data_IF_725363162216
#
_entry.id   IF_725363162216
#
_cell.length_a   1.000
_cell.length_b   1.000
_cell.length_c   1.000
_cell.angle_alpha   90.00
_cell.angle_beta   90.00
_cell.angle_gamma   90.00
#
_symmetry.space_group_name_H-M   'P 1'
#
loop_
_entity.id
_entity.type
_entity.pdbx_description
1 polymer ?
#
# COMPACT_ATOMS: atom_id res chain seq x y z
N UNK A 1 -9.71 13.19 -11.31
CA UNK A 1 -9.03 13.78 -10.21
C UNK A 1 -7.46 12.96 -10.36
N UNK A 2 -7.33 11.94 -10.57
CA UNK A 2 -6.01 11.70 -10.50
C UNK A 2 -5.02 11.93 -11.55
N UNK A 3 -5.43 12.55 -12.38
CA UNK A 3 -4.87 12.97 -13.46
C UNK A 3 -4.07 14.71 -13.37
N UNK A 4 -5.04 15.13 -12.67
CA UNK A 4 -4.77 16.67 -12.46
C UNK A 4 -3.69 16.84 -11.37
N UNK A 5 -3.62 15.94 -10.23
CA UNK A 5 -2.74 15.70 -9.47
C UNK A 5 -0.90 15.32 -9.86
N UNK A 6 -1.06 14.47 -11.11
CA UNK A 6 -0.08 14.11 -11.56
C UNK A 6 0.67 15.23 -12.10
N UNK A 7 0.55 16.31 -13.35
CA UNK A 7 0.83 17.26 -14.00
C UNK A 7 1.53 18.43 -12.18
N UNK A 8 0.81 18.44 -11.56
CA UNK A 8 0.91 19.00 -10.39
C UNK A 8 2.31 18.38 -9.80
N UNK A 9 2.42 17.45 -9.17
CA UNK A 9 3.30 16.28 -8.64
C UNK A 9 4.75 16.07 -9.92
N UNK A 10 4.42 16.55 -10.99
CA UNK A 10 6.25 16.37 -11.86
C UNK A 10 6.20 18.05 -12.06
N UNK A 11 5.38 19.03 -11.81
CA UNK A 11 5.80 20.16 -11.46
C UNK A 11 6.57 20.81 -10.74
N UNK A 12 6.24 19.89 -9.73
CA UNK A 12 6.63 20.09 -7.90
C UNK A 12 8.28 19.08 -7.67
N UNK A 13 8.50 18.03 -8.96
CA UNK A 13 9.65 17.50 -9.11
C UNK A 13 10.16 18.14 -9.74
N UNK A 14 10.43 19.12 -10.79
CA UNK A 14 10.89 19.68 -11.92
C UNK A 14 11.25 21.04 -10.95
N UNK A 15 10.67 21.88 -10.03
CA UNK A 15 11.16 22.80 -8.92
C UNK A 15 11.98 22.22 -8.01
N UNK A 16 11.62 21.11 -7.50
CA UNK A 16 12.57 20.19 -6.29
C UNK A 16 14.30 20.00 -6.93
N UNK A 17 14.35 19.72 -8.56
CA UNK A 17 15.24 19.62 -9.01
C UNK A 17 16.24 20.89 -9.49
N UNK A 18 15.51 21.69 -9.40
CA UNK A 18 16.06 22.89 -10.00
C UNK A 18 16.77 23.60 -8.60
N UNK A 19 16.09 23.56 -7.33
CA UNK A 19 16.49 23.87 -6.07
C UNK A 19 17.86 23.13 -6.13
N UNK A 20 17.79 21.41 -5.80
CA UNK A 20 18.75 21.09 -5.49
C UNK A 20 20.13 21.21 -6.34
N UNK A 21 20.10 21.52 -7.31
CA UNK A 21 21.00 21.87 -8.60
C UNK A 21 21.71 23.02 -8.17
N UNK A 22 21.14 24.24 -7.27
CA UNK A 22 21.23 25.41 -7.02
C UNK A 22 22.29 24.90 -5.94
N UNK A 23 21.76 24.45 -4.88
CA UNK A 23 22.44 24.97 -3.44
C UNK A 23 23.49 23.80 -3.24
N UNK A 24 23.88 23.01 -4.17
CA UNK A 24 24.91 21.90 -3.92
C UNK A 24 26.36 23.05 -4.34
N UNK A 25 26.64 23.84 -4.90
CA UNK A 25 27.79 24.89 -4.94
C UNK A 25 28.34 25.58 -4.04
N UNK A 26 27.66 25.69 -2.69
CA UNK A 26 28.74 26.14 -1.92
C UNK A 26 28.87 25.29 -0.35
N UNK A 27 29.17 24.19 -0.95
CA UNK A 27 29.50 22.82 0.45
C UNK A 27 30.91 23.55 0.63
N UNK A 28 30.96 23.97 1.66
CA UNK A 28 32.17 24.36 2.63
C UNK A 28 33.74 23.26 2.42
N UNK A 29 34.05 22.84 2.34
CA UNK A 29 35.73 22.24 2.12
C UNK A 29 36.21 21.75 3.08
N UNK A 30 35.35 22.35 4.37
CA UNK A 30 36.36 22.36 5.92
C UNK A 30 35.74 21.09 6.36
N UNK A 31 34.34 21.15 6.46
CA UNK A 31 33.85 20.25 6.96
C UNK A 31 34.50 18.79 6.50
N UNK A 32 34.77 18.56 5.23
CA UNK A 32 35.08 17.22 5.17
C UNK A 32 36.61 16.56 5.31
N UNK A 33 37.33 17.37 6.34
CA UNK A 33 38.67 17.44 6.18
C UNK A 33 38.70 15.76 7.11
N UNK A 34 37.68 15.59 7.97
CA UNK A 34 37.98 14.15 8.59
C UNK A 34 37.36 13.22 8.03
N UNK A 35 38.54 12.35 8.02
CA UNK A 35 37.73 10.24 7.39
C UNK A 35 36.87 10.13 8.24
N UNK A 36 36.88 9.90 9.62
CA UNK A 36 36.13 9.56 10.75
C UNK A 36 34.86 10.13 10.87
N UNK A 37 34.59 11.25 10.40
CA UNK A 37 33.04 11.78 10.56
C UNK A 37 32.55 10.93 9.25
N UNK A 38 33.47 11.24 8.07
CA UNK A 38 32.52 10.57 6.60
C UNK A 38 32.25 9.25 7.10
N UNK A 39 33.04 8.58 7.74
CA UNK A 39 33.00 6.65 7.92
C UNK A 39 31.84 6.70 8.86
N UNK A 40 31.76 7.43 9.69
CA UNK A 40 30.27 7.34 10.67
C UNK A 40 29.02 8.12 9.46
N UNK A 41 28.85 8.99 8.85
CA UNK A 41 28.19 9.45 8.62
C UNK A 41 27.69 8.42 7.19
N UNK A 42 28.80 7.50 6.53
CA UNK A 42 28.02 6.80 5.53
C UNK A 42 27.26 5.31 6.37
N UNK A 43 27.95 5.04 7.45
CA UNK A 43 27.27 4.09 8.49
C UNK A 43 26.01 4.21 8.60
N UNK A 44 25.54 5.75 9.05
CA UNK A 44 24.23 5.90 8.84
C UNK A 44 23.69 5.62 8.16
N UNK A 45 23.68 6.01 6.91
CA UNK A 45 23.01 6.15 5.59
C UNK A 45 22.82 4.77 5.57
N UNK A 46 24.20 3.76 5.82
CA UNK A 46 23.42 1.93 4.90
C UNK A 46 22.59 1.64 6.27
N UNK A 47 22.33 1.76 7.41
CA UNK A 47 21.43 1.63 8.71
C UNK A 47 20.03 2.08 8.20
N UNK A 48 20.23 3.20 7.58
CA UNK A 48 18.50 4.03 7.04
C UNK A 48 17.92 3.25 6.07
N UNK A 49 18.88 2.90 4.91
CA UNK A 49 18.75 2.20 3.89
C UNK A 49 18.32 0.79 4.28
N UNK A 50 18.78 0.33 5.08
CA UNK A 50 18.64 -1.21 5.64
C UNK A 50 17.02 -1.27 6.27
N UNK A 51 16.73 0.02 6.94
CA UNK A 51 15.67 0.16 7.65
C UNK A 51 14.54 0.00 6.81
N UNK A 52 14.57 1.18 5.67
CA UNK A 52 13.96 1.32 4.47
C UNK A 52 13.38 -0.31 3.81
N UNK A 53 14.19 -0.95 3.38
CA UNK A 53 14.39 -2.04 2.67
C UNK A 53 13.59 -3.00 3.49
N UNK A 54 14.13 -3.19 4.83
CA UNK A 54 13.10 -4.13 5.60
C UNK A 54 11.35 -4.26 6.05
N UNK A 55 11.21 -2.51 5.92
CA UNK A 55 10.12 -1.89 5.77
C UNK A 55 9.63 -2.36 4.42
N UNK A 56 10.01 -2.00 3.72
CA UNK A 56 9.64 -2.31 2.04
C UNK A 56 8.98 -3.80 2.03
N UNK A 57 9.99 -4.58 2.48
CA UNK A 57 9.19 -6.00 2.71
C UNK A 57 8.78 -6.51 3.48
N UNK A 58 8.26 -6.10 4.21
CA UNK A 58 6.96 -6.00 5.22
C UNK A 58 5.72 -5.60 4.66
N UNK A 59 5.68 -4.55 4.17
CA UNK A 59 4.92 -3.76 3.66
C UNK A 59 4.42 -4.61 2.11
N UNK A 60 5.01 -5.31 1.49
CA UNK A 60 4.84 -6.14 0.41
C UNK A 60 4.25 -7.13 0.71
N UNK A 61 4.82 -7.93 1.58
CA UNK A 61 4.41 -9.07 2.29
C UNK A 61 2.76 -9.01 2.53
N UNK A 62 2.87 -8.05 3.55
CA UNK A 62 1.00 -7.16 4.21
C UNK A 62 0.21 -7.52 2.64
N UNK A 63 0.66 -6.55 1.23
CA UNK A 63 -0.01 -6.23 0.37
C UNK A 63 -0.20 -7.72 -0.23
N UNK A 64 0.31 -8.52 -0.72
CA UNK A 64 0.32 -9.89 -1.11
C UNK A 64 -0.40 -11.12 -0.21
N UNK A 65 -0.23 -11.04 0.93
CA UNK A 65 -1.28 -11.46 1.53
C UNK A 65 -3.09 -10.94 1.67
N UNK A 66 -2.63 -9.65 1.69
CA UNK A 66 -4.20 -8.85 1.15
C UNK A 66 -4.97 -9.46 -0.24
N UNK A 67 -4.40 -9.44 -1.09
CA UNK A 67 -4.09 -10.11 -2.59
C UNK A 67 -4.68 -11.15 -2.65
N UNK A 68 -3.90 -12.04 -2.52
CA UNK A 68 -4.13 -13.50 -2.07
C UNK A 68 -5.41 -13.89 -1.22
N UNK A 69 -5.60 -13.53 -0.53
CA UNK A 69 -7.28 -13.76 -0.01
C UNK A 69 -8.52 -13.30 -0.41
N UNK A 70 -8.51 -12.06 -1.07
CA UNK A 70 -9.20 -12.05 -2.11
C UNK A 70 -9.30 -12.60 -2.84
N UNK A 71 -8.37 -12.95 -3.88
CA UNK A 71 -8.09 -13.77 -4.69
C UNK A 71 -9.16 -15.21 -4.58
N UNK A 72 -8.66 -15.66 -3.25
CA UNK A 72 -9.82 -17.03 -2.65
C UNK A 72 -10.84 -16.66 -2.54
N UNK A 73 -11.85 -15.26 -2.14
CA UNK A 73 -13.14 -15.20 -1.66
C UNK A 73 -13.75 -15.42 -3.32
N UNK A 74 -13.13 -14.94 -4.46
CA UNK A 74 -13.69 -14.97 -5.60
C UNK A 74 -14.03 -16.05 -6.38
N UNK A 75 -13.17 -17.39 -6.22
CA UNK A 75 -13.43 -18.31 -6.33
C UNK A 75 -15.01 -18.87 -5.82
N UNK A 76 -15.09 -18.94 -4.67
CA UNK A 76 -16.04 -19.60 -3.70
C UNK A 76 -17.44 -18.44 -4.27
N UNK A 77 -17.59 -17.44 -5.03
CA UNK A 77 -18.52 -16.83 -5.48
C UNK A 77 -18.36 -17.69 -6.94
N UNK A 78 -17.83 -18.22 -7.58
CA UNK A 78 -17.97 -18.82 -9.04
C UNK A 78 -18.46 -19.90 -9.10
N UNK A 79 -18.34 -20.84 -7.49
CA UNK A 79 -18.91 -22.41 -7.66
C UNK A 79 -20.57 -22.18 -7.09
N UNK A 80 -20.65 -20.76 -6.25
CA UNK A 80 -22.02 -21.00 -6.16
C UNK A 80 -22.92 -19.95 -6.91
N UNK A 81 -22.26 -19.67 -7.85
CA UNK A 81 -23.48 -18.85 -9.17
C UNK A 81 -23.39 -20.47 -10.21
N UNK A 82 -22.47 -20.99 -10.48
CA UNK A 82 -22.63 -22.25 -11.36
C UNK A 82 -23.21 -23.43 -10.10
N UNK A 83 -24.08 -23.61 -9.37
CA UNK A 83 -24.56 -24.19 -8.83
C UNK A 83 -26.16 -24.32 -9.07
N UNK A 84 -26.84 -23.15 -9.90
CA UNK A 84 -28.12 -22.65 -10.21
C UNK A 84 -28.44 -23.62 -11.81
N UNK A 85 -27.32 -23.99 -12.63
CA UNK A 85 -27.75 -24.69 -13.68
C UNK A 85 -27.43 -25.90 -13.35
N UNK A 86 -26.66 -26.20 -11.89
CA UNK A 86 -26.51 -27.95 -12.26
C UNK A 86 -27.79 -28.67 -11.52
N UNK A 87 -29.14 -27.78 -12.47
CA UNK A 87 -30.06 -29.35 -12.04
C UNK A 87 -29.53 -29.96 -13.21
N UNK A 88 -29.25 -31.03 -12.82
CA UNK A 88 -28.94 -32.49 -13.86
C UNK A 88 -29.85 -31.83 -15.08
N UNK A 89 -29.31 -32.22 -16.04
CA UNK A 89 -29.49 -32.80 -17.11
C UNK A 89 -29.02 -34.32 -17.10
N UNK A 90 -30.89 -35.05 -16.81
CA UNK A 90 -31.07 -36.55 -16.19
C UNK A 90 -29.93 -36.85 -17.01
N UNK A 91 -29.30 -37.66 -16.02
CA UNK A 91 -28.43 -38.95 -16.57
C UNK A 91 -29.19 -39.79 -17.63
N UNK A 92 -28.66 -39.19 -18.87
CA UNK A 92 -29.32 -39.79 -20.13
C UNK A 92 -28.98 -41.54 -19.50
N UNK A 93 -29.70 -42.18 -18.82
CA UNK A 93 -30.35 -43.09 -18.57
C UNK A 93 -30.88 -43.72 -19.89
N UNK A 94 -30.00 -44.44 -20.78
CA UNK A 94 -29.81 -45.56 -21.47
C UNK A 94 -31.29 -45.20 -22.39
N UNK A 95 -31.03 -44.36 -23.50
CA UNK A 95 -32.18 -44.70 -24.38
C UNK A 95 -32.18 -45.78 -25.13
N UNK A 96 -33.11 -46.73 -25.02
CA UNK A 96 -32.80 -48.29 -25.13
C UNK A 96 -32.66 -48.20 -27.06
N UNK A 97 -31.28 -48.38 -27.81
CA UNK A 97 -30.92 -49.00 -28.73
C UNK A 97 -31.93 -50.08 -29.34
N UNK A 98 -32.84 -49.84 -29.57
CA UNK A 98 -33.67 -50.89 -30.60
C UNK A 98 -34.90 -50.48 -30.51
N UNK A 99 -35.70 -49.70 -31.47
CA UNK A 99 -36.69 -50.23 -32.44
C UNK A 99 -37.26 -49.63 -33.13
N UNK A 100 -36.96 -49.86 -34.83
CA UNK A 100 -37.57 -49.75 -35.79
C UNK A 100 -38.07 -47.94 -36.01
N UNK A 101 -37.34 -47.42 -36.66
CA UNK A 101 -37.66 -46.31 -37.71
C UNK A 101 -38.04 -47.03 -38.68
N UNK A 102 -39.89 -46.56 -38.87
CA UNK A 102 -40.58 -46.96 -39.45
C UNK A 102 -42.13 -46.01 -39.34
N UNK A 103 -42.33 -44.88 -39.77
CA UNK A 103 -43.07 -44.02 -40.56
C UNK A 103 -44.01 -43.59 -39.15
N UNK A 104 -43.99 -42.28 -38.76
CA UNK A 104 -44.77 -41.52 -37.57
C UNK A 104 -43.92 -40.38 -37.22
N UNK A 105 -44.25 -39.27 -37.20
CA UNK A 105 -43.81 -37.97 -37.43
C UNK A 105 -43.31 -37.54 -35.54
N UNK A 106 -41.79 -36.83 -36.08
CA UNK A 106 -41.41 -36.08 -34.65
C UNK A 106 -41.93 -34.89 -34.78
N UNK A 107 -43.18 -35.12 -34.27
CA UNK A 107 -44.26 -34.28 -33.60
C UNK A 107 -43.86 -33.65 -31.94
N UNK A 108 -42.42 -33.25 -31.72
CA UNK A 108 -41.59 -32.53 -30.98
C UNK A 108 -41.17 -31.35 -31.07
N UNK A 109 -40.96 -30.65 -32.04
CA UNK A 109 -40.58 -29.58 -32.00
C UNK A 109 -41.83 -28.37 -32.72
N UNK A 110 -42.64 -28.34 -32.29
CA UNK A 110 -43.86 -27.58 -32.40
C UNK A 110 -42.86 -26.64 -33.34
N UNK A 111 -43.57 -26.37 -34.75
CA UNK A 111 -43.28 -25.02 -35.58
C UNK A 111 -44.04 -23.88 -34.46
N UNK A 112 -42.86 -22.98 -34.82
CA UNK A 112 -43.48 -21.53 -34.99
C UNK A 112 -44.27 -20.82 -34.15
N UNK A 113 -44.03 -20.23 -33.35
CA UNK A 113 -44.65 -18.79 -33.10
C UNK A 113 -43.08 -18.19 -32.57
N UNK A 114 -43.12 -16.98 -33.72
CA UNK A 114 -41.68 -16.07 -33.54
C UNK A 114 -42.10 -15.20 -32.64
N UNK A 115 -41.11 -15.36 -31.44
CA UNK A 115 -40.80 -14.65 -30.23
C UNK A 115 -41.01 -12.88 -30.80
N UNK A 116 -42.19 -12.86 -31.07
CA UNK A 116 -42.31 -11.15 -31.14
C UNK A 116 -41.83 -10.41 -29.94
N UNK A 117 -40.98 -9.46 -30.62
CA UNK A 117 -39.90 -8.92 -29.89
C UNK A 117 -40.69 -7.67 -29.47
N UNK A 118 -41.93 -7.21 -29.05
CA UNK A 118 -42.53 -6.69 -28.24
C UNK A 118 -43.10 -6.83 -26.77
N UNK A 119 -42.69 -7.88 -26.24
CA UNK A 119 -43.06 -7.91 -24.43
C UNK A 119 -42.01 -8.26 -23.45
N UNK A 120 -40.33 -8.44 -24.27
CA UNK A 120 -39.27 -7.77 -23.33
C UNK A 120 -39.51 -6.27 -22.69
N UNK A 121 -40.53 -5.99 -22.56
CA UNK A 121 -40.04 -4.85 -21.84
C UNK A 121 -39.72 -4.61 -20.40
N UNK A 122 -38.45 -6.01 -19.83
CA UNK A 122 -38.13 -5.73 -18.60
C UNK A 122 -36.65 -6.55 -18.74
N UNK A 123 -35.74 -5.34 -19.57
CA UNK A 123 -34.68 -5.62 -19.20
C UNK A 123 -33.81 -6.74 -19.06
N UNK A 124 -33.55 -7.18 -20.59
CA UNK A 124 -31.97 -8.07 -20.42
C UNK A 124 -31.24 -7.63 -21.58
N UNK A 125 -30.00 -7.23 -21.20
CA UNK A 125 -29.25 -6.58 -21.92
C UNK A 125 -27.78 -7.71 -22.34
N UNK A 126 -27.91 -8.74 -22.89
CA UNK A 126 -26.64 -9.22 -23.60
C UNK A 126 -25.57 -8.75 -23.43
N UNK A 127 -24.23 -9.41 -22.60
CA UNK A 127 -23.17 -8.63 -22.57
C UNK A 127 -22.03 -9.78 -23.65
N UNK A 128 -21.82 -9.77 -24.51
CA UNK A 128 -20.87 -10.35 -25.32
C UNK A 128 -19.59 -11.07 -24.90
N UNK A 129 -19.33 -9.65 -23.51
CA UNK A 129 -17.83 -9.75 -23.44
C UNK A 129 -17.91 -10.98 -22.50
N UNK A 130 -18.97 -11.47 -21.50
CA UNK A 130 -19.16 -12.74 -20.66
C UNK A 130 -20.47 -13.92 -20.80
N UNK A 131 -20.67 -13.87 -22.30
CA UNK A 131 -21.51 -15.10 -22.97
C UNK A 131 -22.55 -15.28 -21.90
N UNK A 132 -23.10 -14.22 -21.26
CA UNK A 132 -24.95 -15.32 -19.97
C UNK A 132 -25.42 -14.08 -20.34
N UNK A 133 -27.02 -14.89 -19.90
CA UNK A 133 -28.28 -13.57 -19.84
C UNK A 133 -28.31 -13.24 -18.12
N UNK A 134 -28.26 -11.83 -18.37
CA UNK A 134 -28.47 -11.64 -16.71
C UNK A 134 -29.82 -10.66 -16.88
N UNK A 135 -30.16 -10.92 -15.80
CA UNK A 135 -31.31 -10.11 -15.32
C UNK A 135 -31.13 -8.40 -14.55
N UNK A 136 -32.02 -7.33 -14.49
CA UNK A 136 -31.67 -5.96 -14.46
C UNK A 136 -31.56 -5.66 -12.84
N UNK A 137 -31.86 -6.22 -12.10
CA UNK A 137 -31.57 -5.74 -10.57
C UNK A 137 -30.36 -6.17 -9.91
N UNK A 138 -30.09 -7.31 -9.71
CA UNK A 138 -29.11 -7.76 -9.14
C UNK A 138 -27.69 -7.04 -9.71
N UNK A 139 -27.17 -7.15 -11.10
CA UNK A 139 -25.94 -7.24 -11.71
C UNK A 139 -25.32 -5.80 -11.24
N UNK A 140 -25.71 -4.56 -10.72
CA UNK A 140 -24.74 -3.42 -10.59
C UNK A 140 -24.24 -4.01 -8.90
N UNK A 141 -24.84 -4.72 -8.21
CA UNK A 141 -24.14 -5.09 -6.61
C UNK A 141 -23.43 -5.94 -7.18
N UNK A 142 -23.31 -7.25 -7.82
CA UNK A 142 -21.99 -8.30 -7.99
C UNK A 142 -21.09 -7.60 -8.80
N UNK A 143 -21.37 -6.52 -9.69
CA UNK A 143 -20.58 -6.19 -10.49
C UNK A 143 -19.79 -5.08 -9.48
N UNK A 144 -20.16 -4.44 -8.73
CA UNK A 144 -19.44 -3.48 -7.83
C UNK A 144 -18.69 -4.65 -6.97
N UNK A 145 -19.00 -5.29 -6.55
CA UNK A 145 -18.27 -6.08 -5.30
C UNK A 145 -17.31 -7.01 -6.14
N UNK A 146 -17.61 -7.33 -7.82
CA UNK A 146 -16.18 -7.59 -8.15
C UNK A 146 -15.18 -6.66 -8.06
N UNK A 147 -15.75 -5.40 -8.87
CA UNK A 147 -14.37 -4.47 -9.34
C UNK A 147 -14.35 -4.16 -7.81
N UNK A 148 -14.89 -3.72 -6.86
CA UNK A 148 -13.81 -3.31 -5.44
C UNK A 148 -12.93 -4.59 -5.01
N UNK A 149 -13.27 -5.85 -5.22
CA UNK A 149 -12.26 -6.92 -5.24
C UNK A 149 -10.83 -6.49 -6.22
N UNK A 150 -11.43 -6.54 -7.44
CA UNK A 150 -10.14 -6.63 -8.43
C UNK A 150 -9.01 -5.34 -8.31
N UNK A 151 -9.87 -4.27 -8.00
CA UNK A 151 -9.33 -2.90 -7.52
C UNK A 151 -8.24 -3.10 -6.47
N UNK A 152 -9.04 -3.98 -5.39
CA UNK A 152 -7.77 -4.37 -3.99
C UNK A 152 -6.89 -5.17 -4.22
N UNK A 153 -7.00 -6.42 -5.18
CA UNK A 153 -6.43 -7.08 -5.88
C UNK A 153 -5.05 -6.69 -6.77
N UNK A 154 -5.26 -5.53 -7.42
CA UNK A 154 -4.99 -5.10 -8.45
C UNK A 154 -3.74 -3.50 -7.64
N UNK A 155 -4.17 -3.18 -6.38
CA UNK A 155 -3.77 -2.22 -6.23
C UNK A 155 -2.60 -3.11 -4.93
N UNK A 156 -2.50 -4.19 -4.01
CA UNK A 156 -1.76 -4.73 -3.32
C UNK A 156 -0.49 -5.68 -4.37
N UNK A 157 -0.86 -5.93 -5.60
CA UNK A 157 0.38 -6.47 -6.98
C UNK A 157 0.72 -4.97 -7.11
N UNK A 158 0.22 -4.45 -7.38
CA UNK A 158 1.14 -2.94 -7.56
C UNK A 158 2.06 -2.65 -6.25
N UNK A 159 1.65 -2.55 -5.34
CA UNK A 159 2.58 -2.71 -4.26
C UNK A 159 3.31 -3.70 -3.67
N UNK A 160 3.07 -4.65 -4.18
CA UNK A 160 3.75 -6.08 -3.92
C UNK A 160 5.06 -5.92 -5.12
N UNK A 161 4.78 -5.41 -6.20
CA UNK A 161 5.57 -5.26 -7.00
C UNK A 161 6.55 -4.13 -7.06
N UNK A 162 6.07 -2.86 -6.49
CA UNK A 162 6.99 -1.55 -6.12
C UNK A 162 7.90 -1.69 -5.03
N UNK A 163 7.70 -2.34 -3.74
CA UNK A 163 8.52 -3.23 -2.78
C UNK A 163 9.53 -3.53 -3.33
N UNK A 164 9.22 -4.83 -4.08
CA UNK A 164 10.34 -5.92 -4.60
C UNK A 164 11.29 -5.42 -5.74
N UNK A 165 10.88 -4.22 -6.53
CA UNK A 165 11.86 -3.54 -7.52
C UNK A 165 12.85 -2.31 -6.37
N UNK A 166 12.04 -2.04 -5.58
CA UNK A 166 13.25 -1.23 -4.20
C UNK A 166 13.80 -1.74 -3.38
N UNK A 167 13.96 -3.23 -3.15
CA UNK A 167 14.66 -3.87 -2.29
C UNK A 167 15.66 -4.37 -3.35
N UNK A 168 15.13 -4.96 -4.51
CA UNK A 168 16.41 -5.15 -5.69
C UNK A 168 17.10 -4.02 -6.41
N UNK A 169 16.78 -3.19 -6.69
CA UNK A 169 17.14 -2.24 -7.31
C UNK A 169 18.01 -1.01 -6.26
N UNK A 170 17.41 -0.73 -5.09
CA UNK A 170 18.02 0.37 -4.46
C UNK A 170 19.30 -0.02 -3.74
N UNK A 171 19.70 -0.96 -3.11
CA UNK A 171 20.73 -1.60 -3.18
C UNK A 171 21.82 -1.61 -4.52
N UNK A 172 21.46 -2.07 -4.94
CA UNK A 172 22.64 -2.25 -6.27
C UNK A 172 22.82 -0.60 -7.08
N UNK A 173 22.04 0.83 -7.13
CA UNK A 173 22.40 1.92 -6.92
C UNK A 173 23.00 2.37 -6.21
N UNK A 174 23.40 2.06 -4.98
CA UNK A 174 23.91 2.37 -3.75
C UNK A 174 25.37 2.25 -3.92
N UNK A 175 25.56 0.69 -4.23
CA UNK A 175 26.91 -0.08 -4.18
C UNK A 175 27.62 0.37 -5.49
N UNK A 176 26.97 0.54 -6.98
CA UNK A 176 27.59 0.87 -8.39
C UNK A 176 27.58 2.04 -8.92
N UNK A 177 27.01 3.12 -7.96
CA UNK A 177 27.17 4.41 -8.75
C UNK A 177 28.25 5.53 -7.89
N UNK A 178 28.80 6.28 -8.98
CA UNK A 178 29.69 7.39 -8.49
C UNK A 178 29.67 7.87 -6.98
N UNK A 179 30.57 8.49 -6.57
CA UNK A 179 30.47 9.31 -5.10
C UNK A 179 29.29 10.27 -5.12
N UNK A 180 28.22 9.42 -4.34
CA UNK A 180 26.73 10.25 -3.95
C UNK A 180 26.24 10.04 -4.06
N UNK A 181 26.08 8.51 -4.83
CA UNK A 181 24.82 7.66 -5.30
C UNK A 181 23.91 7.62 -4.28
N UNK A 182 24.75 6.92 -2.72
CA UNK A 182 23.83 6.41 -1.97
C UNK A 182 23.02 6.65 -1.39
N UNK A 183 23.44 9.00 -1.52
CA UNK A 183 22.48 10.01 -1.28
C UNK A 183 21.11 9.94 -1.91
N UNK A 184 21.17 9.71 -3.02
CA UNK A 184 19.99 9.70 -4.40
C UNK A 184 19.59 8.11 -4.38
N UNK A 185 20.66 7.57 -4.05
CA UNK A 185 19.40 5.84 -3.92
C UNK A 185 18.23 6.17 -2.53
N UNK A 186 18.94 6.62 -1.89
CA UNK A 186 18.25 6.73 0.15
C UNK A 186 17.17 7.63 -0.55
N UNK A 187 17.21 8.74 -1.69
CA UNK A 187 16.22 9.91 -1.48
C UNK A 187 15.06 8.94 -2.66
N UNK A 188 15.75 8.44 -3.47
CA UNK A 188 14.65 7.73 -4.52
C UNK A 188 13.96 6.80 -3.46
N UNK A 189 14.07 6.03 -2.79
CA UNK A 189 14.27 4.84 -1.96
C UNK A 189 12.42 5.14 -1.07
N UNK A 190 13.24 6.19 -0.58
CA UNK A 190 11.91 7.26 0.03
C UNK A 190 10.61 7.86 -0.40
N UNK A 191 10.73 8.62 -2.08
CA UNK A 191 9.54 9.28 -2.68
C UNK A 191 8.74 7.71 -2.72
N UNK A 192 9.62 6.91 -3.19
CA UNK A 192 9.02 5.28 -3.99
C UNK A 192 8.32 4.64 -2.69
N UNK A 193 8.02 4.59 -1.57
CA UNK A 193 8.45 4.35 -0.10
C UNK A 193 6.80 5.27 0.24
N UNK A 194 7.06 6.24 0.10
CA UNK A 194 5.75 7.17 0.29
C UNK A 194 4.45 6.37 -0.93
N UNK A 195 4.73 6.50 -2.34
CA UNK A 195 3.70 5.91 -3.20
C UNK A 195 3.81 4.51 -2.85
N UNK A 196 4.19 3.39 -2.62
CA UNK A 196 4.13 2.02 -2.11
C UNK A 196 2.79 2.61 -1.35
N UNK A 197 3.40 3.11 0.41
CA UNK A 197 2.67 3.00 1.13
C UNK A 197 1.27 3.83 1.29
N UNK A 198 0.81 4.88 0.13
CA UNK A 198 -0.23 4.73 -0.06
C UNK A 198 -0.93 3.87 -1.16
N UNK A 199 -0.51 3.27 -1.68
CA UNK A 199 -0.95 1.96 -2.31
C UNK A 199 -1.76 0.93 -1.55
N UNK A 200 -0.68 0.54 -0.55
CA UNK A 200 -1.10 -0.30 0.59
C UNK A 200 -2.20 0.07 0.88
N UNK A 201 -2.53 1.29 1.62
CA UNK A 201 -3.77 2.00 1.93
C UNK A 201 -4.98 1.94 1.29
N UNK A 202 -4.75 1.89 0.04
CA UNK A 202 -5.65 2.53 -0.75
C UNK A 202 -6.43 0.84 -1.05
N UNK A 203 -5.51 -0.20 -1.47
CA UNK A 203 -6.39 -1.82 -0.90
C UNK A 203 -6.77 -1.96 0.59
N UNK A 204 -6.65 -1.29 1.27
CA UNK A 204 -6.88 -1.66 2.42
C UNK A 204 -8.09 -1.23 2.50
N UNK A 205 -8.55 -0.12 2.27
CA UNK A 205 -9.86 0.77 2.08
C UNK A 205 -10.26 0.42 1.14
N UNK A 206 -9.78 0.09 -0.16
CA UNK A 206 -10.83 -0.65 -0.94
C UNK A 206 -11.58 -1.86 -0.66
N UNK A 207 -10.66 -2.86 0.13
CA UNK A 207 -11.08 -3.99 0.48
C UNK A 207 -12.10 -4.03 1.93
N UNK A 208 -11.74 -3.01 2.30
CA UNK A 208 -13.14 -2.69 3.73
C UNK A 208 -14.60 -2.28 2.77
N UNK A 209 -14.41 -1.57 1.96
CA UNK A 209 -15.57 -1.16 1.46
C UNK A 209 -15.98 -2.47 0.19
N UNK A 210 -15.33 -3.15 -0.27
CA UNK A 210 -15.99 -4.51 -0.59
C UNK A 210 -16.73 -5.29 0.38
N UNK A 211 -16.09 -5.20 1.57
CA UNK A 211 -17.06 -6.01 2.72
C UNK A 211 -18.21 -5.27 3.04
N UNK A 212 -17.88 -3.89 2.98
CA UNK A 212 -19.58 -3.24 3.53
C UNK A 212 -20.78 -3.45 2.07
N UNK A 213 -19.84 -3.92 0.88
CA UNK A 213 -20.52 -3.81 -0.48
C UNK A 213 -21.24 -5.41 -0.36
N UNK A 214 -20.32 -6.59 0.50
CA UNK A 214 -20.95 -7.49 1.07
C UNK A 214 -21.80 -8.07 1.89
N UNK A 215 -21.81 -6.83 2.89
CA UNK A 215 -23.19 -6.98 3.84
C UNK A 215 -24.37 -6.76 3.18
N UNK A 216 -23.86 -5.32 2.50
CA UNK A 216 -25.39 -5.48 1.50
C UNK A 216 -25.96 -6.58 0.26
N UNK A 217 -24.73 -7.36 0.08
CA UNK A 217 -25.53 -8.30 -1.48
C UNK A 217 -26.16 -9.81 -0.42
N UNK A 218 -25.20 -9.64 0.56
CA UNK A 218 -25.67 -10.98 1.81
C UNK A 218 -26.92 -11.35 1.95
N UNK A 219 -27.88 -10.69 1.84
CA UNK A 219 -29.16 -10.92 1.75
C UNK A 219 -29.49 -11.32 3.19
N UNK A 220 -29.33 -10.41 4.54
CA UNK A 220 -29.38 -10.51 5.85
C UNK A 220 -30.58 -10.30 5.75
N UNK A 221 -31.84 -11.33 6.28
CA UNK A 221 -33.13 -11.51 6.10
C UNK A 221 -33.50 -10.03 7.34
N UNK A 222 -32.89 -9.66 7.82
CA UNK A 222 -32.68 -8.40 9.14
C UNK A 222 -31.82 -6.98 8.56
N UNK A 223 -32.71 -6.17 8.25
CA UNK A 223 -32.40 -4.74 8.06
C UNK A 223 -31.00 -4.68 9.13
N UNK A 224 -31.49 -4.91 10.09
CA UNK A 224 -30.64 -4.34 11.32
C UNK A 224 -29.30 -5.11 11.38
N UNK A 225 -29.02 -6.26 10.96
CA UNK A 225 -27.91 -7.08 10.87
C UNK A 225 -26.93 -6.37 9.59
N UNK A 226 -27.53 -6.10 8.79
CA UNK A 226 -27.12 -5.37 7.68
C UNK A 226 -26.29 -3.91 8.14
N UNK A 227 -27.41 -3.38 8.84
CA UNK A 227 -27.01 -1.91 9.52
C UNK A 227 -25.89 -2.00 10.35
N UNK A 228 -25.83 -2.82 11.02
CA UNK A 228 -24.88 -3.48 12.19
C UNK A 228 -23.24 -3.62 11.58
N UNK A 229 -23.76 -4.43 10.95
CA UNK A 229 -21.91 -4.64 10.08
C UNK A 229 -21.47 -3.84 9.11
N UNK A 230 -22.29 -2.86 8.29
CA UNK A 230 -22.12 -1.13 7.90
C UNK A 230 -21.72 -1.13 9.08
N UNK A 231 -22.27 -0.56 10.23
CA UNK A 231 -21.68 0.21 10.86
C UNK A 231 -20.09 -0.16 11.20
N UNK A 232 -20.02 -1.17 11.53
CA UNK A 232 -19.01 -1.87 12.46
C UNK A 232 -17.72 -1.57 11.33
N UNK A 233 -18.12 -2.12 9.76
CA UNK A 233 -17.13 -1.46 8.77
C UNK A 233 -16.60 0.16 9.14
N UNK A 234 -17.67 0.71 8.83
CA UNK A 234 -17.56 1.65 9.35
C UNK A 234 -16.74 2.44 9.86
N UNK A 235 -16.80 2.26 11.37
CA UNK A 235 -16.28 2.33 12.53
C UNK A 235 -14.88 1.90 12.48
N UNK A 236 -14.55 0.59 12.25
CA UNK A 236 -13.16 0.10 11.57
C UNK A 236 -12.32 1.03 10.65
N UNK A 237 -12.88 1.38 9.94
CA UNK A 237 -12.44 2.85 8.50
C UNK A 237 -12.17 3.85 9.67
N UNK A 238 -12.93 4.78 10.22
CA UNK A 238 -13.00 5.49 11.37
C UNK A 238 -11.22 5.45 12.42
N UNK A 239 -11.72 4.35 13.27
CA UNK A 239 -10.51 4.01 14.02
C UNK A 239 -8.92 3.89 12.82
N UNK A 240 -8.92 3.45 11.91
CA UNK A 240 -7.74 3.56 11.32
C UNK A 240 -7.18 4.90 10.55
N UNK A 241 -7.79 5.69 10.36
CA UNK A 241 -8.07 6.48 9.66
C UNK A 241 -7.79 7.63 10.82
N UNK A 242 -8.24 7.67 12.12
CA UNK A 242 -7.87 8.30 13.10
C UNK A 242 -6.75 7.99 13.51
N UNK A 243 -5.95 6.99 13.62
CA UNK A 243 -4.84 6.41 14.16
C UNK A 243 -3.58 6.53 13.30
N UNK A 244 -3.96 6.31 11.97
CA UNK A 244 -3.01 6.98 10.71
C UNK A 244 -2.68 8.38 11.12
N UNK A 245 -3.98 9.23 11.11
CA UNK A 245 -3.69 10.71 10.93
C UNK A 245 -3.43 11.27 12.40
N UNK A 246 -3.26 10.54 13.68
CA UNK A 246 -2.06 11.05 14.61
C UNK A 246 -0.76 10.76 14.83
N UNK A 247 -0.84 9.36 13.92
CA UNK A 247 0.56 8.93 14.22
C UNK A 247 1.38 9.81 13.18
N UNK A 248 0.73 10.38 11.79
CA UNK A 248 1.37 11.36 11.05
C UNK A 248 1.45 13.24 11.81
N UNK A 249 0.84 12.92 12.56
CA UNK A 249 0.74 14.13 13.15
C UNK A 249 1.73 14.29 14.39
N UNK A 250 2.02 13.10 15.23
CA UNK A 250 2.90 13.20 16.22
C UNK A 250 4.51 12.82 15.29
N UNK A 251 4.54 11.98 13.65
CA UNK A 251 5.55 11.69 13.19
C UNK A 251 5.40 12.54 11.51
N UNK A 252 5.30 13.97 11.85
CA UNK A 252 5.10 14.66 10.60
C UNK A 252 6.66 14.15 9.38
N UNK A 253 6.28 13.24 8.68
CA UNK A 253 7.39 13.00 7.87
C UNK A 253 7.31 14.13 7.06
N UNK A 254 7.15 14.89 6.86
CA UNK A 254 7.49 15.93 6.35
C UNK A 254 8.98 16.00 6.10
N UNK A 255 9.66 15.62 4.86
CA UNK A 255 11.07 16.45 4.46
C UNK A 255 11.55 17.16 5.86
N UNK A 256 12.03 16.99 7.06
CA UNK A 256 13.10 17.52 7.92
C UNK A 256 14.39 17.26 6.74
N UNK A 257 14.56 18.39 6.19
CA UNK A 257 15.70 18.65 5.40
C UNK A 257 16.80 18.01 6.36
N UNK A 258 17.22 16.94 5.54
CA UNK A 258 18.18 16.16 6.71
C UNK A 258 19.43 16.95 6.90
N UNK A 259 19.41 17.33 8.39
CA UNK A 259 20.40 17.94 9.38
C UNK A 259 21.65 17.65 8.47
N UNK A 260 21.98 17.28 7.34
CA UNK A 260 23.08 16.56 6.82
C UNK A 260 24.34 16.90 7.53
N UNK A 261 24.77 17.29 8.76
CA UNK A 261 26.00 17.69 9.49
C UNK A 261 26.31 18.79 8.92
N UNK A 262 25.85 19.96 8.99
CA UNK A 262 25.99 21.48 9.65
C UNK A 262 25.93 21.29 11.02
N UNK A 263 26.80 20.34 11.45
CA UNK A 263 27.22 20.52 13.19
C UNK A 263 28.08 22.32 13.09
N UNK A 264 26.88 23.52 13.59
CA UNK A 264 27.92 24.41 13.68
C UNK A 264 29.41 24.16 13.35
N UNK A 265 30.13 24.97 12.54
CA UNK A 265 31.26 25.54 12.45
C UNK A 265 30.91 26.49 13.56
N UNK A 266 31.36 26.05 14.74
CA UNK A 266 32.28 27.08 15.73
C UNK A 266 33.34 27.07 15.03
N UNK A 267 33.48 27.90 13.98
CA UNK A 267 34.51 29.15 13.86
C UNK A 267 34.49 30.21 14.68
N UNK A 268 34.57 30.32 16.09
CA UNK A 268 34.62 30.68 16.90
C UNK A 268 35.73 31.85 16.11
N UNK A 269 34.86 32.88 16.50
CA UNK A 269 35.86 34.67 15.71
C UNK A 269 37.37 34.37 16.13
N UNK A 270 38.18 34.30 15.20
CA UNK A 270 39.66 34.51 15.31
C UNK A 270 39.55 35.78 15.51
N UNK A 271 39.54 36.10 16.94
CA UNK A 271 40.07 37.33 17.11
C UNK A 271 41.38 37.71 16.78
N UNK A 272 41.79 38.32 15.98
CA UNK A 272 42.78 38.37 15.39
C UNK A 272 43.18 39.15 16.96
N UNK A 273 44.51 39.13 17.17
CA UNK A 273 45.48 40.16 17.47
C UNK A 273 45.94 40.02 19.64
N UNK A 274 46.30 39.02 19.91
CA UNK A 274 47.42 39.51 21.14
C UNK A 274 47.53 39.03 22.53
N UNK A 275 48.12 38.27 22.39
CA UNK A 275 48.77 37.96 24.44
C UNK A 275 48.84 36.52 24.15
N UNK A 276 50.48 36.21 24.46
CA UNK A 276 50.71 34.76 25.00
C UNK A 276 50.07 34.81 26.40
N UNK A 277 49.27 33.38 26.68
CA UNK A 277 49.07 32.34 27.82
C UNK A 277 49.32 30.82 27.19
N UNK A 278 50.26 30.10 27.63
CA UNK A 278 50.55 29.01 27.97
C UNK A 278 49.65 28.21 28.05
N UNK A 279 48.40 27.53 27.95
CA UNK A 279 47.30 26.66 28.91
C UNK A 279 47.50 25.22 28.20
N UNK A 280 48.40 24.72 29.31
CA UNK A 280 48.87 23.09 29.40
C UNK A 280 47.16 22.65 29.46
N UNK A 281 46.63 22.49 28.44
CA UNK A 281 45.68 20.97 28.66
C UNK A 281 45.95 19.35 28.60
N UNK A 282 46.18 19.25 30.17
CA UNK A 282 46.16 17.85 30.52
C UNK A 282 45.20 17.12 29.84
N UNK A 283 45.50 16.24 28.49
CA UNK A 283 44.20 15.27 28.40
C UNK A 283 44.30 14.21 29.27
N UNK A 284 43.33 14.43 30.30
CA UNK A 284 43.07 13.18 31.06
C UNK A 284 42.05 12.25 30.81
N UNK A 285 42.56 11.13 30.23
CA UNK A 285 41.89 9.96 29.79
C UNK A 285 41.18 9.31 30.99
N UNK A 286 40.04 9.21 30.63
CA UNK A 286 39.40 8.39 32.05
C UNK A 286 39.50 6.72 31.21
N UNK A 287 40.23 6.16 31.80
CA UNK A 287 39.77 4.65 31.60
C UNK A 287 39.29 4.03 33.15
N UNK A 288 37.77 3.79 32.97
CA UNK A 288 37.06 3.50 34.15
C UNK A 288 35.70 2.89 32.79
N UNK A 289 35.65 1.67 33.38
CA UNK A 289 34.34 0.84 32.85
C UNK A 289 33.10 1.54 34.01
N UNK A 290 32.11 1.49 33.87
CA UNK A 290 30.91 2.15 34.24
C UNK A 290 29.64 1.24 32.95
N UNK A 291 28.69 0.74 33.73
CA UNK A 291 27.42 -0.20 33.05
C UNK A 291 27.13 0.99 32.49
N UNK A 292 26.38 0.45 30.85
CA UNK A 292 25.85 1.66 30.65
C UNK A 292 24.40 1.64 31.44
N UNK A 293 24.40 2.91 31.40
CA UNK A 293 23.23 3.70 31.85
C UNK A 293 22.23 3.65 30.76
N UNK A 294 20.80 3.00 30.91
CA UNK A 294 20.01 3.04 30.56
C UNK A 294 19.55 4.52 30.29
N UNK A 295 19.41 4.95 28.67
CA UNK A 295 18.71 6.02 28.79
C UNK A 295 17.12 6.56 29.43
N UNK A 296 17.25 7.20 30.27
CA UNK A 296 16.03 7.81 31.58
C UNK A 296 15.11 8.37 30.80
N UNK A 297 14.30 7.26 30.36
CA UNK A 297 12.76 7.80 29.55
C UNK A 297 12.08 8.91 30.17
N UNK A 298 12.15 9.63 29.86
CA UNK A 298 11.21 11.28 30.37
C UNK A 298 9.87 10.77 30.87
N UNK A 299 9.24 11.27 31.72
CA UNK A 299 8.28 11.17 32.52
C UNK A 299 6.82 11.86 31.24
N UNK A 300 7.16 12.31 30.62
CA UNK A 300 5.96 12.37 29.48
C UNK A 300 6.20 11.26 28.73
N UNK A 301 7.33 10.88 28.07
CA UNK A 301 7.18 9.66 27.31
C UNK A 301 6.53 8.20 28.07
N UNK A 302 6.54 8.14 29.36
CA UNK A 302 5.79 7.29 29.87
C UNK A 302 4.59 7.54 29.97
N UNK A 303 4.25 8.56 29.86
CA UNK A 303 2.56 9.09 30.01
C UNK A 303 1.78 8.37 28.23
N UNK A 304 2.48 8.54 27.57
CA UNK A 304 2.58 8.46 25.94
C UNK A 304 2.44 6.74 25.41
N UNK A 305 3.20 6.26 26.27
CA UNK A 305 2.92 4.92 26.05
C UNK A 305 2.02 3.60 27.23
N UNK A 306 1.66 4.25 28.01
CA UNK A 306 0.67 3.88 29.01
C UNK A 306 -0.67 3.85 28.79
N UNK A 307 -1.04 5.29 28.02
CA UNK A 307 -2.29 5.89 27.40
C UNK A 307 -2.33 4.94 25.82
N UNK A 308 -1.35 4.40 25.31
CA UNK A 308 -1.67 3.61 23.77
C UNK A 308 -1.70 2.29 24.25
N UNK A 309 -1.41 1.90 26.06
CA UNK A 309 -2.20 0.75 26.12
C UNK A 309 -3.35 0.40 26.58
N UNK A 310 -4.13 1.58 27.37
CA UNK A 310 -5.66 1.29 27.24
C UNK A 310 -6.64 1.70 26.54
N UNK A 311 -5.94 1.76 24.82
CA UNK A 311 -6.54 1.83 24.06
C UNK A 311 -6.46 0.49 23.04
N UNK A 312 -6.10 -0.71 23.48
CA UNK A 312 -5.65 -1.76 22.62
C UNK A 312 -6.73 -2.86 23.60
N UNK A 313 -6.35 -2.85 24.91
CA UNK A 313 -7.55 -3.58 25.89
C UNK A 313 -9.19 -3.12 25.62
#
# INVERSE_FOLDING_TARGET
>A
MLYADKAALENRTKAQRRRLSAGTSSRSPAVTANPAVQVRLLAIRERELELYVNNCRTMGMVSAIFSGLVYTKLDYFKDANCGWHSHQAPEWSECPVGEAMVGGGCQACGDEAPCDSSDCETGTTYSAAIGACVPCGGEYRQALFVAANLLTMCCGLEAAFGTTAITMLGPGLALRGPDGSMNKAVEGILAEYELVSYLVYLSIYSFLAAGAVFAFLAEAPNLLTSLGLTALVAATYRLMARRVHVVEENFPMKKIALVSGAFFDHSAPRAAAGGGATVTATVTTPSGGGGAERPKMTLAERRGYAQLHDIVE
#
